data_IF_617539492367
#
_entry.id   IF_617539492367
#
_cell.length_a   1.000
_cell.length_b   1.000
_cell.length_c   1.000
_cell.angle_alpha   90.00
_cell.angle_beta   90.00
_cell.angle_gamma   90.00
#
_symmetry.space_group_name_H-M   'P 1'
#
loop_
_entity.id
_entity.type
_entity.pdbx_description
1 polymer ?
#
# COMPACT_ATOMS: atom_id res chain seq x y z
N UNK A 1 -7.20 -15.28 -6.17
CA UNK A 1 -6.29 -14.17 -6.11
C UNK A 1 -6.45 -13.30 -5.25
N UNK A 2 -5.62 -12.55 -5.20
CA UNK A 2 -6.12 -11.27 -3.88
C UNK A 2 -7.34 -9.99 -3.96
N UNK A 3 -8.03 -10.51 -3.55
CA UNK A 3 -9.24 -9.42 -3.50
C UNK A 3 -8.79 -7.92 -3.59
N UNK A 4 -8.42 -7.62 -2.48
CA UNK A 4 -7.64 -5.97 -2.75
C UNK A 4 -6.19 -5.88 -1.65
N UNK A 5 -5.58 -4.95 -1.23
CA UNK A 5 -4.95 -4.89 -0.44
C UNK A 5 -5.16 -3.76 0.00
N UNK A 6 -4.90 -3.44 1.98
CA UNK A 6 -6.10 -2.79 2.15
C UNK A 6 -5.42 -2.74 3.78
N UNK A 7 -5.83 -1.93 5.08
CA UNK A 7 -5.34 -1.51 5.98
C UNK A 7 -6.82 -2.05 7.23
N UNK A 8 -6.70 -3.10 8.02
CA UNK A 8 -7.63 -3.23 8.75
C UNK A 8 -7.41 -2.47 10.22
N UNK A 9 -8.45 -1.44 10.43
CA UNK A 9 -8.30 -1.17 12.02
C UNK A 9 -8.95 -1.79 12.89
N UNK A 10 -8.60 -1.79 13.98
CA UNK A 10 -9.21 -2.96 14.84
C UNK A 10 -10.00 -1.56 15.95
N UNK A 11 -10.61 -1.18 15.95
CA UNK A 11 -11.10 -0.59 17.38
C UNK A 11 -11.15 -1.11 18.63
N UNK A 12 -12.35 -2.03 18.80
CA UNK A 12 -12.67 -3.25 19.66
C UNK A 12 -12.56 -4.31 19.44
N UNK A 13 -12.94 -5.26 20.52
CA UNK A 13 -13.61 -6.54 19.87
C UNK A 13 -15.12 -6.47 19.11
N UNK A 14 -15.22 -7.14 18.02
CA UNK A 14 -16.15 -7.58 17.06
C UNK A 14 -15.67 -5.93 16.41
N UNK A 15 -15.45 -4.69 16.30
CA UNK A 15 -15.29 -3.37 15.52
C UNK A 15 -14.19 -3.48 14.91
N UNK A 16 -14.10 -3.66 13.23
CA UNK A 16 -13.11 -2.93 12.39
C UNK A 16 -13.75 -1.63 11.41
N UNK A 17 -12.70 -0.92 11.16
CA UNK A 17 -12.99 -0.39 9.60
C UNK A 17 -11.76 -0.76 8.60
N UNK A 18 -12.44 -1.04 7.81
CA UNK A 18 -11.97 -1.40 6.49
C UNK A 18 -11.18 -0.42 5.14
N UNK A 19 -10.01 0.11 5.44
CA UNK A 19 -9.92 1.34 4.32
C UNK A 19 -9.31 0.71 3.21
N UNK A 20 -10.14 0.59 2.07
CA UNK A 20 -10.15 -0.18 0.91
C UNK A 20 -9.29 0.79 -0.35
N UNK A 21 -8.97 0.29 -1.67
CA UNK A 21 -8.41 1.22 -2.90
C UNK A 21 -9.63 1.55 -3.34
N UNK A 22 -9.97 3.23 -3.68
CA UNK A 22 -10.87 4.25 -3.67
C UNK A 22 -11.42 2.99 -5.37
N UNK A 23 -10.53 2.35 -6.51
CA UNK A 23 -11.14 2.23 -7.57
C UNK A 23 -11.56 0.82 -7.24
N UNK A 24 -11.85 0.59 -5.72
CA UNK A 24 -11.91 -1.25 -5.41
C UNK A 24 -13.18 -0.96 -4.51
N UNK A 25 -13.75 0.00 -4.20
CA UNK A 25 -15.21 0.67 -3.20
C UNK A 25 -16.24 -0.79 -3.64
N UNK A 26 -16.49 -0.39 -4.69
CA UNK A 26 -17.81 -1.29 -4.91
C UNK A 26 -17.67 -2.93 -5.23
N UNK A 27 -16.31 -3.32 -5.52
CA UNK A 27 -15.76 -4.55 -5.74
C UNK A 27 -15.60 -5.52 -4.00
N UNK A 28 -15.07 -4.42 -3.43
CA UNK A 28 -14.61 -4.97 -2.06
C UNK A 28 -16.12 -5.17 -1.60
N UNK A 29 -16.83 -3.66 -1.71
CA UNK A 29 -18.07 -4.21 -0.60
C UNK A 29 -19.26 -5.13 -1.01
N UNK A 30 -19.50 -5.59 -2.62
CA UNK A 30 -19.98 -6.62 -3.06
C UNK A 30 -19.03 -8.00 -2.41
N UNK A 31 -17.76 -7.93 -2.76
CA UNK A 31 -17.31 -9.08 -1.70
C UNK A 31 -17.68 -9.48 -0.47
N UNK A 32 -17.36 -8.28 0.62
CA UNK A 32 -17.43 -8.23 1.70
C UNK A 32 -19.39 -9.06 2.19
N UNK A 33 -20.09 -8.44 1.39
CA UNK A 33 -21.67 -8.70 1.51
C UNK A 33 -21.86 -10.24 0.72
N UNK A 34 -21.37 -10.63 0.39
CA UNK A 34 -21.51 -11.87 -0.83
C UNK A 34 -20.96 -13.11 0.76
N UNK A 35 -19.65 -12.85 1.12
CA UNK A 35 -19.17 -13.53 2.07
C UNK A 35 -19.98 -13.36 3.58
N UNK A 36 -20.35 -12.75 4.02
CA UNK A 36 -20.76 -12.26 5.40
C UNK A 36 -21.58 -13.45 5.57
N UNK A 37 -21.28 -14.28 6.30
CA UNK A 37 -21.96 -15.64 6.43
C UNK A 37 -21.97 -15.84 8.32
N UNK A 38 -21.64 -14.78 8.91
CA UNK A 38 -21.66 -14.91 10.04
C UNK A 38 -22.48 -13.69 10.55
N UNK A 39 -23.17 -12.78 9.50
CA UNK A 39 -24.81 -12.09 10.43
C UNK A 39 -23.74 -10.77 10.65
N UNK A 40 -22.64 -10.11 10.58
CA UNK A 40 -21.90 -8.99 10.74
C UNK A 40 -22.32 -7.60 10.57
N UNK A 41 -22.72 -6.77 10.73
CA UNK A 41 -23.24 -5.64 10.51
C UNK A 41 -22.21 -5.09 9.78
N UNK A 42 -22.63 -4.75 8.50
CA UNK A 42 -21.44 -3.75 7.22
C UNK A 42 -22.55 -2.56 6.75
N UNK A 43 -21.36 -1.63 6.89
CA UNK A 43 -21.73 -0.02 6.84
C UNK A 43 -20.46 0.09 5.57
N UNK A 44 -20.98 0.69 4.41
CA UNK A 44 -20.36 1.59 3.69
C UNK A 44 -20.13 2.76 4.10
N UNK A 45 -19.09 3.40 4.36
CA UNK A 45 -18.98 4.89 4.88
C UNK A 45 -17.99 5.47 3.98
N UNK A 46 -17.69 5.13 2.68
CA UNK A 46 -16.62 5.95 1.88
C UNK A 46 -17.17 7.32 1.37
N UNK A 47 -18.47 7.68 0.82
CA UNK A 47 -19.28 8.56 0.93
C UNK A 47 -18.97 9.60 1.69
N UNK A 48 -18.56 9.35 2.94
CA UNK A 48 -18.76 10.25 4.45
C UNK A 48 -17.28 10.49 5.12
N UNK A 49 -15.80 9.45 4.74
CA UNK A 49 -14.55 9.92 4.64
C UNK A 49 -14.07 10.54 4.01
N UNK A 50 -13.28 11.38 4.29
CA UNK A 50 -11.87 12.07 3.79
C UNK A 50 -10.83 11.68 3.93
N UNK A 51 -10.27 11.92 3.20
CA UNK A 51 -8.22 10.99 3.59
C UNK A 51 -7.37 12.11 3.42
N UNK A 52 -6.38 12.42 4.03
CA UNK A 52 -5.73 13.10 4.10
C UNK A 52 -3.89 11.91 4.27
N UNK A 53 -2.85 12.22 3.89
CA UNK A 53 -1.99 11.59 3.77
C UNK A 53 -0.57 12.99 3.54
N UNK A 54 -0.43 13.02 5.16
CA UNK A 54 1.17 13.67 5.42
C UNK A 54 2.32 13.15 5.59
N UNK A 55 2.99 12.72 4.63
CA UNK A 55 3.92 12.00 4.69
C UNK A 55 5.78 12.64 4.59
N UNK A 56 6.64 12.30 5.14
CA UNK A 56 8.02 12.81 5.29
C UNK A 56 8.52 12.75 6.31
N UNK A 57 9.69 13.03 6.73
CA UNK A 57 10.74 13.22 8.04
C UNK A 57 9.97 14.33 8.59
N UNK A 58 9.20 14.97 8.72
CA UNK A 58 8.91 16.45 9.63
C UNK A 58 7.22 17.07 9.42
N UNK A 59 7.11 14.92 9.31
CA UNK A 59 5.61 15.19 9.17
C UNK A 59 4.97 15.44 10.37
N UNK A 60 5.24 14.45 11.23
CA UNK A 60 5.19 14.67 13.10
C UNK A 60 5.17 15.99 13.58
N UNK A 61 6.34 16.38 13.27
CA UNK A 61 6.52 17.84 13.82
C UNK A 61 5.65 19.06 13.17
N UNK A 62 5.14 18.47 11.87
CA UNK A 62 3.94 19.86 11.55
C UNK A 62 2.48 19.44 11.95
N UNK A 63 2.64 18.13 12.00
CA UNK A 63 0.98 17.74 12.45
C UNK A 63 0.47 17.86 13.99
N UNK A 64 2.02 17.54 14.88
CA UNK A 64 2.39 17.99 16.33
C UNK A 64 1.25 19.51 16.84
N UNK A 65 1.63 20.43 15.79
CA UNK A 65 0.92 21.47 16.05
C UNK A 65 -0.72 21.74 15.60
N UNK A 66 -1.18 21.02 15.38
CA UNK A 66 -2.77 21.05 14.96
C UNK A 66 -3.45 20.03 15.84
N UNK A 67 -2.78 19.03 16.97
CA UNK A 67 -3.62 18.36 17.62
C UNK A 67 -2.89 18.25 19.29
N UNK A 68 -3.64 17.76 20.02
CA UNK A 68 -3.42 17.81 21.49
C UNK A 68 -3.06 16.49 21.66
N UNK A 69 -2.85 15.60 20.34
CA UNK A 69 -2.68 14.09 20.93
C UNK A 69 -1.13 14.30 20.40
N UNK A 70 -0.48 13.26 21.85
CA UNK A 70 1.32 12.92 21.37
C UNK A 70 1.60 11.55 20.13
N UNK A 71 1.54 12.68 18.83
CA UNK A 71 1.87 11.85 17.56
C UNK A 71 3.18 10.95 17.90
N UNK A 72 3.85 11.13 18.85
CA UNK A 72 5.19 10.45 18.89
C UNK A 72 5.18 9.31 19.81
N UNK A 73 3.95 9.32 20.49
CA UNK A 73 3.55 8.03 21.09
C UNK A 73 2.61 6.83 20.46
N UNK A 74 2.17 7.21 19.02
CA UNK A 74 1.38 6.38 18.43
C UNK A 74 2.30 5.46 17.73
N UNK A 75 2.54 4.45 18.20
CA UNK A 75 3.22 3.37 17.26
C UNK A 75 3.02 3.05 16.39
N UNK A 76 4.20 2.25 14.83
CA UNK A 76 3.35 2.32 13.74
C UNK A 76 2.89 1.26 13.70
N UNK A 77 2.05 1.73 12.73
CA UNK A 77 0.70 0.88 12.24
C UNK A 77 -0.52 1.05 13.09
N UNK A 78 -0.48 2.10 14.01
CA UNK A 78 -1.67 2.13 14.92
C UNK A 78 -2.67 3.46 14.90
N UNK A 79 -3.47 3.52 15.56
CA UNK A 79 -4.18 4.74 15.18
C UNK A 79 -4.69 5.12 16.70
N UNK A 80 -5.21 6.87 16.37
CA UNK A 80 -5.77 7.34 17.73
C UNK A 80 -6.86 8.00 17.13
N UNK A 81 -7.94 8.01 17.94
CA UNK A 81 -9.45 9.09 17.50
C UNK A 81 -9.06 10.17 18.05
N UNK A 82 -9.16 11.48 17.83
CA UNK A 82 -8.85 12.60 19.04
C UNK A 82 -9.18 13.92 17.79
N UNK A 83 -8.93 14.76 18.37
CA UNK A 83 -9.32 16.31 17.93
C UNK A 83 -7.77 16.72 17.02
N UNK A 84 -8.29 17.10 16.00
CA UNK A 84 -7.22 17.62 15.09
C UNK A 84 -7.24 19.10 13.82
N UNK A 85 -6.93 20.11 14.06
CA UNK A 85 -7.24 20.95 13.45
C UNK A 85 -8.46 21.68 13.52
N UNK A 86 -8.72 21.76 15.22
CA UNK A 86 -10.25 22.00 15.60
C UNK A 86 -11.37 20.92 15.43
N UNK A 87 -11.02 20.24 14.15
CA UNK A 87 -12.52 19.39 14.22
C UNK A 87 -11.63 17.86 14.61
N UNK A 88 -13.29 17.65 15.03
CA UNK A 88 -13.63 16.33 16.16
C UNK A 88 -13.58 15.04 15.49
N UNK A 89 -12.96 13.62 16.30
CA UNK A 89 -13.57 12.29 15.19
C UNK A 89 -12.54 12.57 14.62
N UNK A 90 -11.62 12.67 14.29
CA UNK A 90 -10.05 12.75 13.48
C UNK A 90 -9.69 11.34 13.90
N UNK A 91 -9.43 10.16 12.89
CA UNK A 91 -8.70 9.15 13.07
C UNK A 91 -7.32 9.58 12.56
N UNK A 92 -6.12 9.66 13.49
CA UNK A 92 -5.18 10.02 12.90
C UNK A 92 -4.24 8.75 13.02
N UNK A 93 -3.94 8.02 11.97
CA UNK A 93 -2.81 6.87 12.04
C UNK A 93 -1.65 6.93 11.71
N UNK A 94 -0.65 6.57 12.38
CA UNK A 94 0.80 6.21 11.57
C UNK A 94 0.76 5.03 10.89
N UNK A 95 0.48 5.79 9.26
CA UNK A 95 0.52 5.04 8.60
C UNK A 95 0.64 5.83 7.33
N UNK A 96 1.51 5.11 5.89
CA UNK A 96 1.52 6.17 4.80
C UNK A 96 2.18 4.59 4.00
N UNK A 97 2.68 5.17 2.78
CA UNK A 97 2.25 4.50 1.51
C UNK A 97 4.06 5.24 0.78
N UNK A 98 5.12 5.39 1.66
CA UNK A 98 6.33 6.46 0.93
C UNK A 98 7.13 6.05 1.64
N UNK A 99 7.17 4.98 2.68
CA UNK A 99 8.61 4.88 3.39
C UNK A 99 9.26 5.81 4.61
N UNK A 100 8.77 7.40 4.12
CA UNK A 100 9.65 7.68 5.14
C UNK A 100 9.04 8.31 6.46
N UNK A 101 7.80 7.94 6.88
CA UNK A 101 7.48 8.02 7.98
C UNK A 101 6.20 9.36 7.63
N UNK A 102 5.19 9.44 8.72
CA UNK A 102 3.87 10.22 8.28
C UNK A 102 2.26 9.68 8.70
N UNK A 103 1.58 10.35 8.33
CA UNK A 103 0.41 10.18 9.09
C UNK A 103 -0.60 9.50 7.99
N UNK A 104 -1.48 9.05 8.32
CA UNK A 104 -2.75 9.41 6.95
C UNK A 104 -4.36 10.23 8.16
N UNK A 105 -5.08 10.89 7.54
CA UNK A 105 -6.07 11.36 8.92
C UNK A 105 -7.23 11.13 7.82
N UNK A 106 -7.95 10.43 8.45
CA UNK A 106 -9.82 10.31 8.18
C UNK A 106 -10.83 10.90 8.74
N UNK A 107 -11.41 11.89 8.27
CA UNK A 107 -12.47 12.73 8.61
C UNK A 107 -13.51 12.90 8.25
N UNK A 108 -14.51 13.63 8.58
CA UNK A 108 -15.62 13.82 7.40
C UNK A 108 -15.27 15.14 6.61
N UNK A 109 -15.71 15.01 5.23
CA UNK A 109 -15.95 15.74 3.97
C UNK A 109 -15.88 17.11 4.22
N UNK A 110 -16.76 17.45 4.99
CA UNK A 110 -17.24 18.96 5.19
C UNK A 110 -15.81 19.78 6.07
N UNK A 111 -14.57 18.78 6.78
CA UNK A 111 -13.79 19.49 7.62
C UNK A 111 -12.78 19.39 6.60
N UNK A 112 -12.92 19.16 5.20
CA UNK A 112 -11.89 18.81 3.92
C UNK A 112 -10.54 19.80 4.32
N UNK A 113 -11.67 20.67 3.91
CA UNK A 113 -10.83 22.58 3.55
C UNK A 113 -10.59 22.92 4.77
N UNK A 114 -10.80 22.71 5.86
CA UNK A 114 -10.11 23.48 7.60
C UNK A 114 -8.92 22.51 7.28
N UNK A 115 -9.05 21.25 7.09
CA UNK A 115 -7.90 20.63 8.39
C UNK A 115 -6.74 21.01 7.03
N UNK A 116 -7.16 20.71 5.38
CA UNK A 116 -6.05 20.85 4.20
C UNK A 116 -5.32 22.18 4.92
N UNK A 117 -6.11 23.63 4.67
CA UNK A 117 -5.36 24.56 5.37
C UNK A 117 -4.87 25.07 6.00
N UNK A 118 -5.00 24.05 7.47
CA UNK A 118 -4.42 23.88 8.78
C UNK A 118 -2.94 23.24 8.40
N UNK A 119 -2.86 22.32 8.10
CA UNK A 119 -1.54 21.23 7.39
C UNK A 119 -0.55 22.16 6.69
N UNK A 120 -1.33 23.28 5.82
CA UNK A 120 -0.13 23.93 4.99
C UNK A 120 0.00 25.45 5.83
N UNK A 121 -0.69 25.57 6.57
CA UNK A 121 -0.16 26.87 7.61
C UNK A 121 0.87 26.49 8.60
N UNK A 122 0.65 25.34 9.02
CA UNK A 122 1.61 24.81 9.94
C UNK A 122 2.64 24.51 8.98
N UNK A 123 2.52 23.55 8.03
CA UNK A 123 3.94 23.45 7.26
C UNK A 123 5.06 24.34 6.28
N UNK A 124 4.01 24.93 6.62
CA UNK A 124 4.88 26.23 5.39
C UNK A 124 6.02 26.70 6.06
N UNK A 125 7.01 27.06 7.62
CA UNK A 125 7.95 27.06 7.29
C UNK A 125 9.29 25.58 7.24
N UNK A 126 8.42 24.52 7.11
CA UNK A 126 8.74 22.93 7.10
C UNK A 126 9.34 22.79 5.36
N UNK A 127 8.38 23.99 4.88
CA UNK A 127 8.29 23.76 3.13
C UNK A 127 7.55 22.58 2.67
N UNK A 128 6.46 22.47 3.35
CA UNK A 128 5.32 21.52 2.65
C UNK A 128 4.90 21.72 1.32
N UNK A 129 4.26 20.59 0.53
CA UNK A 129 3.90 20.81 -0.97
C UNK A 129 3.02 19.79 -0.98
N UNK A 130 1.60 20.06 -2.05
CA UNK A 130 0.97 19.24 -2.29
C UNK A 130 1.92 18.20 -3.28
N UNK A 131 1.43 17.26 -3.04
CA UNK A 131 2.10 15.79 -3.96
C UNK A 131 0.94 15.45 -4.84
N UNK A 132 0.98 14.74 -6.38
CA UNK A 132 0.25 14.67 -6.88
C UNK A 132 0.47 13.13 -7.52
N UNK A 133 -0.35 12.08 -7.79
CA UNK A 133 -0.22 10.44 -7.98
C UNK A 133 0.94 9.96 -8.49
N UNK A 134 1.50 10.75 -9.51
CA UNK A 134 2.98 10.63 -9.97
C UNK A 134 4.44 10.10 -8.66
N UNK A 135 4.49 11.22 -8.06
CA UNK A 135 5.13 11.06 -6.68
C UNK A 135 4.75 10.23 -5.87
N UNK A 136 3.32 9.74 -5.68
CA UNK A 136 2.80 8.67 -4.93
C UNK A 136 3.40 7.07 -5.39
N UNK A 137 2.98 7.04 -6.73
CA UNK A 137 3.60 5.87 -7.20
C UNK A 137 5.28 6.05 -7.60
N UNK A 138 6.01 6.82 -7.52
CA UNK A 138 7.61 6.66 -7.58
C UNK A 138 7.90 6.28 -5.98
N UNK A 139 7.46 7.11 -4.89
CA UNK A 139 7.77 6.92 -3.70
C UNK A 139 7.65 5.41 -3.37
N UNK A 140 6.17 4.72 -3.75
CA UNK A 140 5.84 3.68 -3.17
C UNK A 140 7.04 2.27 -3.87
N UNK A 141 6.78 3.00 -4.86
CA UNK A 141 8.07 1.77 -5.49
C UNK A 141 9.13 1.67 -5.45
N UNK A 142 9.61 2.92 -4.92
CA UNK A 142 11.19 2.84 -4.01
C UNK A 142 11.26 2.13 -3.02
N UNK A 143 10.03 2.00 -2.38
CA UNK A 143 10.06 1.24 -1.37
C UNK A 143 9.70 -0.37 -1.34
N UNK A 144 9.65 -0.28 -2.94
CA UNK A 144 9.05 -1.96 -2.91
C UNK A 144 7.58 -2.25 -3.03
N UNK A 145 6.69 -1.49 -2.46
CA UNK A 145 4.95 -1.44 -2.41
C UNK A 145 4.63 -1.80 -3.30
N UNK A 146 3.61 -2.71 -3.43
CA UNK A 146 2.82 -3.01 -3.89
C UNK A 146 1.34 -2.37 -4.45
N UNK A 147 1.27 -2.06 -5.61
CA UNK A 147 -0.24 -0.79 -6.30
C UNK A 147 -1.17 -2.28 -6.93
N UNK A 148 -2.31 -1.92 -5.94
CA UNK A 148 -3.01 -3.02 -6.64
C UNK A 148 -3.76 -2.81 -7.93
N UNK A 149 -4.19 -3.85 -8.37
CA UNK A 149 -4.04 -3.59 -10.42
C UNK A 149 -3.25 -3.47 -11.39
N UNK A 150 -1.37 -3.40 -10.26
CA UNK A 150 -0.26 -3.74 -11.14
C UNK A 150 0.13 -4.79 -10.58
N UNK A 151 0.83 -4.52 -9.70
CA UNK A 151 1.66 -5.89 -8.87
C UNK A 151 0.90 -6.66 -8.04
N UNK A 152 -0.27 -6.46 -7.83
CA UNK A 152 -1.23 -7.53 -7.36
C UNK A 152 -2.88 -7.36 -7.86
N UNK A 153 -3.53 -8.41 -7.97
CA UNK A 153 -5.04 -8.71 -8.43
C UNK A 153 -5.82 -9.94 -8.26
N UNK A 154 -6.61 -10.11 -8.63
CA UNK A 154 -7.46 -11.17 -8.18
C UNK A 154 -7.17 -12.33 -8.97
N UNK A 155 -5.39 -12.35 -9.98
CA UNK A 155 -5.42 -13.85 -10.67
C UNK A 155 -3.66 -13.67 -10.01
N UNK A 156 -2.87 -12.69 -8.68
CA UNK A 156 -2.07 -12.99 -7.95
C UNK A 156 -2.33 -13.79 -6.85
N UNK A 157 -1.83 -14.45 -6.21
CA UNK A 157 -1.33 -14.78 -4.94
C UNK A 157 -0.51 -14.00 -4.09
N UNK A 158 -0.54 -14.23 -2.45
CA UNK A 158 0.30 -13.64 -1.62
C UNK A 158 1.48 -14.23 -1.83
N UNK A 159 1.47 -15.48 -1.78
CA UNK A 159 3.12 -16.23 -1.99
C UNK A 159 3.82 -15.62 -3.30
N UNK A 160 3.00 -15.45 -4.12
CA UNK A 160 3.39 -15.32 -5.86
C UNK A 160 4.05 -13.78 -5.48
N UNK A 161 3.16 -13.03 -4.85
CA UNK A 161 3.73 -11.48 -4.34
C UNK A 161 4.64 -11.13 -3.45
N UNK A 162 5.18 -12.03 -2.77
CA UNK A 162 5.88 -12.33 -1.77
C UNK A 162 5.58 -11.76 -0.19
N UNK A 163 4.05 -11.73 -0.24
CA UNK A 163 3.43 -11.32 0.99
C UNK A 163 3.27 -12.59 2.07
N UNK A 164 3.90 -13.55 1.81
CA UNK A 164 3.49 -14.87 2.78
C UNK A 164 4.20 -14.19 4.19
N UNK A 165 4.70 -13.60 4.43
CA UNK A 165 5.00 -13.32 5.93
C UNK A 165 4.18 -12.43 6.07
N UNK A 166 2.88 -11.68 6.04
CA UNK A 166 1.88 -11.19 6.56
C UNK A 166 1.15 -12.22 6.64
N UNK A 167 0.57 -13.58 5.52
CA UNK A 167 -0.23 -14.69 5.93
C UNK A 167 -0.13 -15.56 6.81
N UNK A 168 -0.91 -15.58 7.50
CA UNK A 168 -0.61 -16.59 8.74
C UNK A 168 -1.37 -17.75 9.08
N UNK A 169 -0.26 -18.52 8.87
CA UNK A 169 -1.03 -20.03 9.12
C UNK A 169 -1.19 -21.04 10.20
N UNK A 170 -1.15 -19.68 11.52
CA UNK A 170 -1.12 -20.19 12.55
C UNK A 170 -2.66 -21.20 13.02
N UNK A 171 -2.19 -21.99 13.83
CA UNK A 171 -3.35 -23.02 14.67
C UNK A 171 -4.83 -22.32 14.40
N UNK A 172 -5.77 -22.37 14.41
CA UNK A 172 -7.38 -22.24 14.58
C UNK A 172 -7.38 -20.88 13.57
N UNK A 173 -6.66 -20.30 13.22
CA UNK A 173 -6.66 -19.19 11.54
C UNK A 173 -6.98 -19.81 10.51
N UNK A 174 -8.60 -19.85 10.37
CA UNK A 174 -9.38 -20.19 9.15
C UNK A 174 -9.33 -18.86 7.93
N UNK A 175 -9.07 -18.54 6.69
CA UNK A 175 -9.13 -17.92 6.02
C UNK A 175 -9.33 -18.52 4.75
N UNK A 176 -10.12 -17.36 3.39
CA UNK A 176 -10.80 -17.81 2.22
C UNK A 176 -9.26 -18.10 1.31
N UNK A 177 -9.26 -19.48 0.99
CA UNK A 177 -7.95 -20.33 -0.02
C UNK A 177 -6.92 -20.44 0.66
N UNK A 178 -6.99 -20.99 2.07
CA UNK A 178 -5.89 -21.01 3.09
C UNK A 178 -5.24 -22.68 2.56
N UNK A 179 -5.93 -23.12 2.17
CA UNK A 179 -5.58 -24.88 2.05
C UNK A 179 -4.39 -24.91 0.62
N UNK A 180 -4.55 -24.08 -0.23
CA UNK A 180 -4.00 -23.92 -1.92
C UNK A 180 -2.90 -22.73 -0.97
N UNK A 181 -2.67 -21.56 -0.50
CA UNK A 181 -1.70 -20.66 -0.36
C UNK A 181 -0.49 -21.49 0.49
N UNK A 182 -1.07 -23.12 1.69
CA UNK A 182 -0.44 -23.42 2.22
C UNK A 182 0.06 -24.72 1.18
N UNK A 183 -0.54 -25.12 0.11
CA UNK A 183 0.27 -26.04 -1.09
C UNK A 183 1.22 -24.77 -1.45
N UNK A 184 1.25 -23.63 -1.63
CA UNK A 184 2.32 -22.80 -2.55
C UNK A 184 3.20 -22.94 -1.83
N UNK A 185 3.29 -22.33 -0.72
CA UNK A 185 3.95 -22.19 0.45
C UNK A 185 4.92 -23.25 0.78
N UNK A 186 4.79 -24.46 0.75
CA UNK A 186 5.06 -25.93 0.73
C UNK A 186 6.05 -26.30 -0.33
N UNK A 187 5.30 -26.40 -1.69
CA UNK A 187 5.58 -26.88 -3.13
C UNK A 187 6.15 -25.56 -3.92
N UNK A 188 6.20 -24.51 -3.63
CA UNK A 188 6.56 -23.18 -4.15
C UNK A 188 5.34 -22.60 -5.43
N UNK A 189 5.88 -21.52 -5.90
CA UNK A 189 4.95 -20.98 -7.31
C UNK A 189 5.39 -21.04 -8.51
N UNK A 190 4.93 -21.05 -9.36
CA UNK A 190 5.33 -20.88 -10.41
C UNK A 190 5.85 -19.42 -11.32
N UNK A 191 5.61 -18.46 -10.35
CA UNK A 191 6.10 -16.78 -10.66
C UNK A 191 6.47 -16.78 -9.65
N UNK A 192 7.49 -15.69 -8.98
CA UNK A 192 7.61 -14.50 -8.08
C UNK A 192 7.78 -13.16 -8.23
N UNK A 193 7.00 -11.84 -7.69
CA UNK A 193 7.29 -11.16 -7.51
C UNK A 193 8.34 -10.64 -7.44
N UNK A 194 9.54 -9.89 -8.11
CA UNK A 194 10.70 -9.38 -7.71
C UNK A 194 11.17 -8.01 -7.77
N UNK A 195 11.61 -6.75 -6.79
CA UNK A 195 12.04 -5.45 -7.89
C UNK A 195 13.06 -5.23 -8.16
N UNK A 196 13.41 -4.69 -9.07
CA UNK A 196 14.72 -4.57 -10.06
C UNK A 196 15.22 -3.13 -9.91
N UNK A 197 16.32 -3.27 -10.34
CA UNK A 197 16.89 -1.58 -10.88
C UNK A 197 17.64 -1.57 -12.19
N UNK A 198 17.68 -0.35 -13.30
CA UNK A 198 17.75 -0.54 -14.24
C UNK A 198 19.81 -0.46 -14.36
N UNK A 199 20.35 -1.22 -14.68
CA UNK A 199 22.24 -0.60 -14.56
C UNK A 199 22.51 0.50 -15.87
N UNK A 200 21.38 -0.24 -17.45
CA UNK A 200 21.66 1.22 -18.13
C UNK A 200 20.90 2.14 -18.32
N UNK A 201 21.01 2.68 -19.12
CA UNK A 201 20.01 3.91 -18.90
C UNK A 201 18.58 3.13 -19.67
N UNK A 202 17.24 3.48 -19.24
CA UNK A 202 16.19 3.11 -19.78
C UNK A 202 14.92 3.73 -18.84
N UNK A 203 13.64 3.60 -18.36
CA UNK A 203 12.47 4.04 -17.63
C UNK A 203 11.73 2.41 -17.75
N UNK A 204 11.91 1.70 -17.04
CA UNK A 204 10.64 0.06 -17.35
C UNK A 204 9.58 0.85 -17.36
N UNK A 205 8.19 0.04 -17.98
CA UNK A 205 7.41 0.30 -17.85
C UNK A 205 6.29 -1.37 -17.86
N UNK A 206 4.77 -0.42 -17.27
CA UNK A 206 3.77 -1.64 -17.38
C UNK A 206 3.99 -2.78 -18.44
N UNK A 207 4.05 -4.15 -18.17
CA UNK A 207 3.58 -4.71 -19.46
C UNK A 207 4.87 -4.82 -20.66
N UNK A 208 5.88 -4.02 -20.02
CA UNK A 208 7.46 -4.90 -20.97
C UNK A 208 7.47 -6.00 -20.30
N UNK A 209 8.61 -6.58 -21.61
CA UNK A 209 8.82 -8.40 -21.29
C UNK A 209 9.94 -8.40 -20.65
N UNK A 210 10.06 -9.11 -19.59
CA UNK A 210 11.32 -9.45 -18.67
C UNK A 210 12.09 -10.61 -19.42
N UNK A 211 13.49 -10.78 -19.65
CA UNK A 211 14.06 -12.19 -20.35
C UNK A 211 15.61 -12.07 -19.54
N UNK A 212 15.88 -13.60 -19.78
CA UNK A 212 17.27 -13.85 -19.11
C UNK A 212 18.61 -13.59 -20.65
N UNK A 213 19.27 -14.09 -20.22
CA UNK A 213 20.68 -13.57 -20.89
C UNK A 213 20.56 -14.22 -22.28
N UNK A 214 19.82 -15.17 -22.80
CA UNK A 214 19.86 -15.83 -23.62
C UNK A 214 18.45 -15.10 -24.75
N UNK A 215 17.60 -14.02 -24.18
CA UNK A 215 16.62 -13.69 -24.53
C UNK A 215 15.41 -14.22 -24.39
N UNK A 216 15.42 -15.22 -23.64
CA UNK A 216 14.01 -16.09 -23.39
C UNK A 216 13.51 -15.16 -22.48
N UNK A 217 11.77 -15.21 -22.90
CA UNK A 217 11.08 -14.54 -21.82
C UNK A 217 10.73 -15.29 -20.55
N UNK A 218 11.19 -14.59 -19.37
CA UNK A 218 10.79 -15.17 -18.16
C UNK A 218 9.83 -14.51 -17.30
N UNK A 219 9.45 -13.66 -17.55
CA UNK A 219 8.64 -12.84 -17.21
C UNK A 219 7.99 -11.21 -17.94
N UNK A 220 7.00 -10.59 -16.78
CA UNK A 220 6.51 -9.03 -16.92
C UNK A 220 6.79 -8.26 -16.18
N UNK A 221 7.15 -7.01 -16.52
CA UNK A 221 7.29 -5.61 -15.63
C UNK A 221 5.67 -5.38 -15.16
N UNK A 222 5.34 -4.98 -14.01
CA UNK A 222 3.95 -4.96 -13.43
C UNK A 222 4.18 -3.09 -13.07
N UNK A 223 4.92 -2.77 -12.18
CA UNK A 223 5.41 -0.93 -12.18
C UNK A 223 6.89 -0.89 -12.60
N UNK A 224 7.18 0.27 -13.17
CA UNK A 224 8.42 0.91 -13.48
C UNK A 224 8.45 2.28 -13.56
N UNK A 225 9.40 2.97 -13.17
CA UNK A 225 9.56 4.37 -13.06
C UNK A 225 10.69 5.01 -13.21
N UNK A 226 11.37 6.04 -13.48
CA UNK A 226 12.49 6.76 -13.41
C UNK A 226 12.39 7.02 -11.67
N UNK A 227 13.43 6.36 -10.77
CA UNK A 227 13.40 6.88 -9.70
C UNK A 227 14.38 8.29 -8.94
N UNK A 228 13.40 9.05 -8.76
CA UNK A 228 13.96 10.57 -8.52
C UNK A 228 15.45 10.77 -7.43
N UNK A 229 15.20 9.50 -5.98
CA UNK A 229 15.95 9.78 -5.50
C UNK A 229 17.64 8.53 -5.80
N UNK A 230 17.22 7.45 -6.60
CA UNK A 230 18.00 6.97 -7.32
C UNK A 230 18.79 7.07 -8.57
N UNK A 231 18.09 8.20 -9.03
CA UNK A 231 17.78 8.47 -10.67
C UNK A 231 18.80 7.60 -11.47
N UNK A 232 17.54 6.21 -11.43
CA UNK A 232 17.99 5.07 -11.91
C UNK A 232 16.57 4.38 -12.01
N UNK A 233 16.43 3.70 -13.52
CA UNK A 233 14.83 3.37 -14.06
C UNK A 233 14.46 1.68 -12.86
N UNK A 234 13.73 1.81 -11.82
CA UNK A 234 13.49 0.70 -11.34
C UNK A 234 12.30 0.56 -11.30
N UNK A 235 11.80 -0.98 -11.31
CA UNK A 235 10.61 -1.53 -11.20
C UNK A 235 10.16 -2.73 -10.50
N UNK A 236 9.07 -3.38 -10.30
CA UNK A 236 8.61 -4.63 -10.32
C UNK A 236 8.14 -5.29 -11.24
N UNK A 237 8.02 -7.02 -10.98
CA UNK A 237 7.93 -7.65 -11.98
C UNK A 237 7.67 -9.15 -11.80
N UNK A 238 6.68 -10.01 -12.08
CA UNK A 238 6.66 -11.25 -11.99
C UNK A 238 8.14 -12.04 -12.95
N UNK A 239 8.59 -12.79 -12.40
CA UNK A 239 9.53 -14.03 -13.08
C UNK A 239 9.53 -15.40 -12.00
N UNK A 240 9.86 -16.23 -13.35
CA UNK A 240 10.58 -17.35 -12.88
C UNK A 240 11.25 -17.54 -11.80
N UNK A 241 10.68 -18.63 -10.80
CA UNK A 241 11.59 -18.08 -9.59
C UNK A 241 12.59 -18.60 -9.59
N UNK A 242 13.26 -19.23 -10.32
CA UNK A 242 14.80 -19.37 -10.61
C UNK A 242 15.38 -17.74 -10.97
N UNK A 243 15.07 -16.99 -11.35
CA UNK A 243 15.02 -15.71 -11.38
C UNK A 243 14.61 -14.32 -10.55
N UNK A 244 14.38 -15.10 -10.05
CA UNK A 244 13.84 -14.11 -8.56
C UNK A 244 15.04 -13.49 -7.00
N UNK A 245 15.86 -14.36 -7.65
CA UNK A 245 16.96 -14.50 -6.05
C UNK A 245 17.91 -13.13 -6.51
N UNK A 246 17.88 -12.30 -5.51
CA UNK A 246 18.81 -10.77 -5.41
C UNK A 246 19.72 -10.75 -5.88
N UNK A 247 20.24 -9.96 -6.79
CA UNK A 247 21.69 -9.93 -7.41
C UNK A 247 21.66 -11.03 -9.19
N UNK A 248 20.90 -11.75 -9.24
CA UNK A 248 20.45 -12.28 -10.90
C UNK A 248 20.09 -11.00 -11.85
N UNK A 249 20.70 -11.46 -13.06
CA UNK A 249 20.80 -10.26 -13.85
C UNK A 249 19.76 -10.78 -14.98
N UNK A 250 18.77 -9.66 -15.47
CA UNK A 250 17.67 -9.94 -16.11
C UNK A 250 17.57 -8.55 -16.70
N UNK A 251 16.91 -8.79 -18.53
CA UNK A 251 17.05 -7.76 -19.29
C UNK A 251 15.75 -7.18 -19.19
N UNK A 252 14.83 -6.14 -19.32
CA UNK A 252 13.89 -5.58 -19.93
C UNK A 252 14.14 -4.99 -21.12
N UNK A 253 13.08 -5.89 -21.76
CA UNK A 253 12.76 -5.34 -23.46
C UNK A 253 12.11 -4.16 -23.44
N UNK A 254 12.87 -3.07 -23.76
CA UNK A 254 12.02 -1.34 -24.07
C UNK A 254 11.59 -1.72 -25.56
#
# INVERSE_FOLDING_TARGET
GIVDDLLVYHYEPEKYLLVVNAGNIAKDWDWCVSHNTVGAELENSSDRTAQLAVQGPKAVEVLQRLTPVDLSSIPYYSFVTGEFAGCKNVIISNTGYTGAGGFELYFYPDDAMTIWNAIFEAGKPEGIKPIGLGARDTLRLEMGFCLYGNDLDDTTSPIEAGLGWITKFAEGKNFTNRAELERQKKEGVSRKLCAFELVDKGIPRHGYEIADAEGNIIGVVTSGTMSPVLKKGIGMGYVKPEFAKAGTEICIKV
#
